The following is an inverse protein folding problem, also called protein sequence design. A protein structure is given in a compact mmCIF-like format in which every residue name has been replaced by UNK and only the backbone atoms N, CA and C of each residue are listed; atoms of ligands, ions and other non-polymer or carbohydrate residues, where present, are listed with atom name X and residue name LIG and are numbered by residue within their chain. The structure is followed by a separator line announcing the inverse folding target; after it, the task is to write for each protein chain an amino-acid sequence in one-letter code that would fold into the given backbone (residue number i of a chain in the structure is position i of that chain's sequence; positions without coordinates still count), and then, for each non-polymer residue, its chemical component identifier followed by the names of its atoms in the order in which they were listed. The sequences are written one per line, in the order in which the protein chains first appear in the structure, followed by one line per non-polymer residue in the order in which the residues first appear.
data_IF_625235869717
#
_entry.id   IF_625235869717
#
_cell.length_a   1.000
_cell.length_b   1.000
_cell.length_c   1.000
_cell.angle_alpha   90.00
_cell.angle_beta   90.00
_cell.angle_gamma   90.00
#
_symmetry.space_group_name_H-M   'P 1'
#
loop_
_entity.id
_entity.type
_entity.pdbx_description
1 polymer ?
#
# COMPACT_ATOMS: atom_id res chain seq x y z
N UNK A 1 12.74 -16.21 -2.43
CA UNK A 1 11.57 -16.27 -2.33
C UNK A 1 11.08 -16.18 -0.96
N UNK A 2 10.06 -15.37 -0.54
CA UNK A 2 9.40 -14.75 1.07
C UNK A 2 8.11 -15.58 1.00
N UNK A 3 8.22 -16.13 1.83
CA UNK A 3 7.52 -16.93 3.01
C UNK A 3 6.49 -16.29 3.56
N UNK A 4 5.15 -16.13 3.62
CA UNK A 4 4.77 -15.15 4.32
C UNK A 4 3.69 -16.00 5.42
N UNK A 5 2.39 -14.90 6.53
CA UNK A 5 1.77 -15.65 7.23
C UNK A 5 0.83 -16.58 6.91
N UNK A 6 0.23 -16.27 5.38
CA UNK A 6 -0.51 -17.19 5.05
C UNK A 6 -0.33 -18.11 4.27
N UNK A 7 1.39 -18.88 4.06
CA UNK A 7 1.65 -19.60 3.64
C UNK A 7 1.94 -19.18 1.98
N UNK A 8 1.76 -18.23 1.77
CA UNK A 8 1.91 -18.34 0.37
C UNK A 8 3.34 -17.61 -0.32
N UNK A 9 3.70 -17.98 -1.08
CA UNK A 9 5.24 -17.79 -1.42
C UNK A 9 5.52 -16.78 -2.63
N UNK A 10 5.64 -15.49 -2.07
CA UNK A 10 6.21 -14.37 -2.90
C UNK A 10 7.35 -14.86 -3.65
N UNK A 11 7.52 -14.70 -5.39
CA UNK A 11 8.79 -14.24 -5.68
C UNK A 11 8.81 -12.70 -6.56
N UNK A 12 10.07 -12.21 -5.73
CA UNK A 12 10.30 -10.88 -6.31
C UNK A 12 10.88 -10.93 -7.65
N UNK A 13 10.67 -10.18 -9.00
CA UNK A 13 10.80 -10.00 -9.97
C UNK A 13 11.49 -8.53 -10.55
N UNK A 14 10.81 -7.96 -9.98
CA UNK A 14 11.51 -6.43 -10.41
C UNK A 14 11.24 -5.45 -9.40
N UNK A 15 12.49 -4.67 -9.44
CA UNK A 15 12.53 -3.34 -8.12
C UNK A 15 11.72 -2.04 -8.67
N UNK A 16 10.36 -2.27 -8.28
CA UNK A 16 9.17 -1.02 -8.55
C UNK A 16 10.00 0.65 -8.07
N UNK A 17 10.27 0.51 -7.27
CA UNK A 17 10.98 1.88 -6.61
C UNK A 17 12.31 1.64 -5.78
N UNK A 18 13.48 2.13 -5.79
CA UNK A 18 15.22 1.56 -5.54
C UNK A 18 14.91 2.54 -3.51
N UNK A 19 15.27 2.53 -2.91
CA UNK A 19 15.67 3.42 -1.88
C UNK A 19 16.76 3.69 -1.85
N UNK A 20 16.96 5.54 -1.58
CA UNK A 20 17.91 6.03 -2.25
C UNK A 20 19.43 5.59 -1.10
N UNK A 21 19.50 5.00 -0.38
CA UNK A 21 20.31 4.73 0.39
C UNK A 21 20.87 3.31 1.21
N UNK A 22 19.64 2.41 0.85
CA UNK A 22 20.08 1.20 0.79
C UNK A 22 18.68 0.23 0.72
N UNK A 23 19.16 -0.79 -0.24
CA UNK A 23 18.49 -1.68 -1.26
C UNK A 23 17.94 -2.77 -0.31
N UNK A 24 17.76 -2.56 0.94
CA UNK A 24 17.38 -3.80 1.81
C UNK A 24 15.47 -3.03 1.94
N UNK A 25 15.52 -2.19 1.45
CA UNK A 25 14.29 -1.22 1.20
C UNK A 25 13.66 -1.04 -0.09
N UNK A 26 13.90 -1.49 -1.13
CA UNK A 26 13.90 -1.69 -1.94
C UNK A 26 12.51 -1.92 -2.44
N UNK A 27 11.57 -1.68 -2.90
CA UNK A 27 9.90 -1.96 -2.82
C UNK A 27 10.34 -2.96 -4.55
N UNK A 28 9.47 -4.16 -4.44
CA UNK A 28 9.48 -5.30 -5.34
C UNK A 28 8.04 -5.30 -5.74
N UNK A 29 8.43 -5.29 -7.09
CA UNK A 29 6.95 -6.77 -8.14
C UNK A 29 6.95 -7.35 -7.37
N UNK A 30 6.56 -8.24 -7.02
CA UNK A 30 6.40 -9.80 -6.98
C UNK A 30 5.09 -10.48 -7.62
N UNK A 31 5.59 -11.81 -7.67
CA UNK A 31 4.58 -12.55 -8.26
C UNK A 31 4.36 -13.91 -7.25
N UNK A 32 2.79 -14.08 -6.69
CA UNK A 32 2.35 -15.64 -6.32
C UNK A 32 1.18 -15.84 -7.31
N UNK A 33 1.94 -16.94 -7.73
CA UNK A 33 0.48 -17.72 -8.72
C UNK A 33 0.81 -16.96 -10.27
N UNK A 34 -0.73 -16.63 -10.41
CA UNK A 34 -1.20 -15.54 -11.42
C UNK A 34 -0.84 -14.28 -11.73
N UNK A 35 -0.84 -14.14 -10.01
CA UNK A 35 -1.17 -12.57 -9.66
C UNK A 35 -0.33 -11.62 -8.49
N UNK A 36 -0.09 -10.18 -8.97
CA UNK A 36 1.14 -9.54 -9.14
C UNK A 36 0.80 -8.99 -7.41
N UNK A 37 2.28 -8.71 -6.97
CA UNK A 37 1.78 -8.31 -5.10
C UNK A 37 3.18 -7.05 -5.65
N UNK A 38 2.61 -6.34 -4.32
CA UNK A 38 3.98 -5.51 -4.08
C UNK A 38 4.61 -5.32 -2.85
N UNK A 39 6.03 -5.89 -2.64
CA UNK A 39 6.77 -6.61 -1.67
C UNK A 39 7.52 -5.61 -0.75
N UNK A 40 7.59 -4.98 0.49
CA UNK A 40 8.10 -4.03 1.29
C UNK A 40 8.56 -4.72 2.35
N UNK A 41 10.43 -4.27 2.46
CA UNK A 41 10.75 -4.26 4.17
C UNK A 41 10.71 -3.41 4.24
N UNK A 42 10.40 -3.40 5.20
CA UNK A 42 10.20 -2.13 6.78
C UNK A 42 11.32 -2.20 7.86
N UNK A 43 11.22 -0.80 8.62
CA UNK A 43 12.07 -0.73 9.77
C UNK A 43 11.01 -1.64 10.76
N UNK A 44 11.60 -2.17 11.71
CA UNK A 44 10.98 -3.20 12.82
C UNK A 44 10.05 -2.23 13.34
N UNK A 45 10.09 -0.67 14.06
CA UNK A 45 9.25 0.28 14.27
C UNK A 45 7.84 0.48 13.18
N UNK A 46 8.40 0.66 12.47
CA UNK A 46 7.54 1.02 10.75
C UNK A 46 6.84 0.10 10.80
N UNK A 47 6.96 -1.27 10.76
CA UNK A 47 6.46 -2.91 10.40
C UNK A 47 5.45 -2.98 11.74
N UNK A 48 5.81 -2.65 13.19
CA UNK A 48 4.54 -2.83 13.89
C UNK A 48 3.75 -1.86 14.21
N UNK A 49 3.82 -0.27 13.84
CA UNK A 49 3.09 0.56 13.24
C UNK A 49 2.07 -0.06 12.59
N UNK A 50 2.71 -0.45 11.78
CA UNK A 50 1.62 -1.43 10.02
C UNK A 50 0.84 -2.08 10.44
N UNK A 51 1.16 -3.20 11.45
CA UNK A 51 0.29 -4.33 11.90
C UNK A 51 -0.77 -3.45 13.02
N UNK A 52 -0.58 -2.42 13.65
CA UNK A 52 -1.42 -1.91 14.64
C UNK A 52 -2.78 -1.00 13.97
N UNK A 53 -2.38 -0.50 12.46
CA UNK A 53 -2.92 0.41 11.58
C UNK A 53 -4.16 -0.96 11.06
N UNK A 54 -3.89 -1.82 10.93
CA UNK A 54 -4.46 -2.64 9.93
C UNK A 54 -5.55 -3.35 11.57
N UNK A 55 -5.12 -3.41 12.17
CA UNK A 55 -5.93 -4.00 13.59
C UNK A 55 -6.89 -2.96 13.49
N UNK A 56 -6.60 -1.69 13.86
CA UNK A 56 -7.43 -0.71 14.23
C UNK A 56 -8.36 -0.02 12.97
N UNK A 57 -7.82 -0.24 11.84
CA UNK A 57 -8.83 0.16 10.62
C UNK A 57 -9.45 -1.16 10.28
N UNK A 58 -9.59 -2.16 10.82
CA UNK A 58 -10.01 -3.70 10.45
C UNK A 58 -11.59 -3.02 9.89
N UNK A 59 -12.27 -2.30 9.98
CA UNK A 59 -13.56 -1.93 9.90
C UNK A 59 -13.58 -1.17 8.89
N UNK A 60 -12.97 -0.78 8.07
CA UNK A 60 -12.65 -0.24 6.88
C UNK A 60 -11.68 -0.82 5.88
N UNK A 61 -12.95 -0.95 4.42
CA UNK A 61 -12.30 -1.26 2.57
C UNK A 61 -11.35 0.04 1.99
N UNK A 62 -11.44 1.37 2.86
CA UNK A 62 -11.05 2.86 2.38
C UNK A 62 -9.46 2.89 2.64
N UNK A 63 -8.76 2.01 2.91
CA UNK A 63 -7.40 2.50 3.35
C UNK A 63 -6.48 0.93 2.70
N UNK A 64 -5.85 1.18 1.91
CA UNK A 64 -5.30 0.07 1.03
C UNK A 64 -4.27 -0.38 2.54
N UNK A 65 -4.50 -1.65 2.96
CA UNK A 65 -3.68 -2.23 4.17
C UNK A 65 -2.62 -3.39 3.46
N UNK A 66 -2.03 -3.77 4.00
CA UNK A 66 -1.16 -4.47 3.54
C UNK A 66 -2.25 -6.58 3.29
N UNK A 67 -2.06 -7.36 2.68
CA UNK A 67 -3.04 -8.42 2.52
C UNK A 67 -2.14 -8.76 3.00
N UNK A 68 -1.06 -9.28 3.48
CA UNK A 68 0.10 -10.41 4.45
C UNK A 68 1.17 -9.46 4.41
N UNK A 69 2.12 -10.44 5.53
CA UNK A 69 3.39 -10.05 6.45
C UNK A 69 4.36 -11.38 6.80
N UNK A 70 5.59 -11.11 6.53
CA UNK A 70 6.25 -11.58 6.67
C UNK A 70 7.01 -11.16 7.97
N UNK A 71 7.10 -11.56 9.71
CA UNK A 71 7.48 -11.15 10.77
C UNK A 71 8.97 -11.07 11.27
N UNK A 72 9.85 -12.10 10.34
CA UNK A 72 10.96 -12.57 10.41
C UNK A 72 11.58 -11.16 9.91
N UNK A 73 11.57 -10.74 8.80
CA UNK A 73 12.04 -9.88 7.67
C UNK A 73 11.42 -8.65 7.81
N UNK A 74 10.74 -8.61 9.02
CA UNK A 74 9.82 -7.10 8.93
C UNK A 74 9.26 -6.71 7.33
N UNK A 75 8.27 -7.84 6.62
CA UNK A 75 7.77 -7.40 5.26
C UNK A 75 6.43 -7.66 5.37
N UNK A 76 6.10 -6.19 4.17
CA UNK A 76 4.28 -6.38 4.23
C UNK A 76 4.21 -6.54 2.61
N UNK A 77 3.33 -7.47 2.43
CA UNK A 77 2.45 -7.66 0.73
C UNK A 77 1.39 -6.59 0.70
N UNK A 78 1.49 -6.51 -0.08
CA UNK A 78 -0.05 -5.31 -0.87
C UNK A 78 -0.37 -6.04 -2.25
N UNK A 79 -1.37 -5.71 -2.85
CA UNK A 79 -1.74 -5.82 -3.96
C UNK A 79 -1.43 -5.00 -5.11
N UNK A 80 -1.07 -5.29 -5.93
CA UNK A 80 -0.52 -4.47 -7.14
C UNK A 80 -1.86 -3.66 -7.70
N UNK A 81 -1.26 -2.35 -7.84
CA UNK A 81 -2.24 -1.57 -8.83
C UNK A 81 -1.24 -0.69 -9.92
N UNK A 82 -1.91 -1.25 -11.14
CA UNK A 82 -0.91 -1.03 -12.11
C UNK A 82 -0.55 0.91 -12.48
N UNK A 83 -1.67 1.79 -11.96
CA UNK A 83 -1.68 2.89 -11.82
C UNK A 83 -2.19 3.64 -10.98
N UNK A 84 -1.71 4.79 -10.55
CA UNK A 84 -1.51 5.47 -9.40
C UNK A 84 -2.94 6.48 -9.18
N UNK A 85 -3.81 7.65 -8.77
CA UNK A 85 -4.84 8.15 -8.62
C UNK A 85 -4.12 9.75 -9.78
N UNK A 86 -3.02 9.44 -9.40
CA UNK A 86 -2.59 11.39 -10.12
C UNK A 86 -2.26 10.67 -11.58
N UNK A 87 -2.06 9.86 -11.84
CA UNK A 87 -1.25 9.11 -13.26
C UNK A 87 -3.09 8.94 -14.37
N UNK A 88 -3.79 8.14 -13.28
CA UNK A 88 -5.38 8.25 -14.11
C UNK A 88 -5.82 9.60 -14.33
N UNK A 89 -5.85 10.74 -13.13
CA UNK A 89 -6.15 12.37 -13.78
C UNK A 89 -4.88 12.68 -15.03
N UNK A 90 -3.83 12.72 -14.88
CA UNK A 90 -3.27 13.12 -16.15
C UNK A 90 -3.51 12.68 -17.16
N UNK A 91 -3.17 11.37 -17.55
CA UNK A 91 -3.72 10.11 -18.61
C UNK A 91 -4.85 10.45 -19.38
N UNK A 92 -5.70 11.41 -18.46
CA UNK A 92 -7.41 10.82 -19.01
C UNK A 92 -8.14 12.38 -18.88
N UNK A 93 -7.47 13.43 -19.89
CA UNK A 93 -7.86 14.46 -19.60
C UNK A 93 -9.26 14.89 -19.59
N UNK A 94 -10.03 14.22 -20.20
CA UNK A 94 -11.89 14.01 -20.27
C UNK A 94 -12.51 13.17 -19.45
N UNK A 95 -11.61 12.96 -18.21
CA UNK A 95 -11.95 12.33 -16.79
C UNK A 95 -13.14 12.38 -16.40
N UNK A 96 -14.59 12.28 -16.25
CA UNK A 96 -16.03 12.63 -15.59
C UNK A 96 -16.11 13.12 -14.17
N UNK A 97 -16.55 13.99 -14.58
CA UNK A 97 -16.51 15.15 -13.31
C UNK A 97 -17.02 14.44 -11.81
N UNK A 98 -17.94 13.61 -12.34
CA UNK A 98 -19.12 12.90 -11.68
C UNK A 98 -17.75 12.07 -11.01
N UNK A 99 -17.14 10.84 -11.57
CA UNK A 99 -16.14 10.38 -10.91
C UNK A 99 -14.68 10.96 -9.94
N UNK A 100 -14.66 12.45 -10.79
CA UNK A 100 -13.87 12.87 -9.79
C UNK A 100 -13.97 13.07 -8.92
N UNK A 101 -15.20 13.83 -8.74
CA UNK A 101 -15.84 13.95 -7.24
C UNK A 101 -16.67 12.86 -6.37
N UNK A 102 -16.66 11.31 -6.77
CA UNK A 102 -16.74 10.43 -5.94
C UNK A 102 -15.19 9.82 -5.54
N UNK A 103 -14.01 10.20 -6.24
CA UNK A 103 -12.97 9.49 -5.88
C UNK A 103 -12.55 10.54 -4.55
N UNK A 104 -12.66 11.66 -4.95
CA UNK A 104 -12.39 12.91 -3.47
C UNK A 104 -13.30 12.86 -2.41
N UNK A 105 -14.89 12.44 -2.50
CA UNK A 105 -15.60 11.90 -1.65
C UNK A 105 -15.02 10.61 -0.61
N UNK A 106 -14.95 9.77 -1.56
CA UNK A 106 -14.37 8.08 -0.91
C UNK A 106 -12.79 9.03 -0.03
N UNK A 107 -12.11 9.54 -0.84
CA UNK A 107 -10.48 9.43 -0.01
C UNK A 107 -10.69 10.98 1.34
N UNK A 108 -12.21 11.81 0.93
CA UNK A 108 -12.33 12.27 2.54
C UNK A 108 -13.21 11.54 3.63
N UNK A 109 -13.99 10.42 2.99
CA UNK A 109 -14.31 9.56 4.31
C UNK A 109 -13.20 8.73 4.65
N UNK A 110 -12.08 8.61 4.45
CA UNK A 110 -11.26 7.58 4.33
C UNK A 110 -10.25 8.94 5.55
N UNK A 111 -10.11 9.59 5.22
CA UNK A 111 -9.40 11.14 6.21
C UNK A 111 -10.18 11.38 7.46
N UNK A 112 -11.65 11.45 6.98
CA UNK A 112 -12.01 12.17 8.57
C UNK A 112 -12.00 10.84 9.64
N UNK A 113 -11.79 9.27 9.10
CA UNK A 113 -11.78 8.15 9.73
C UNK A 113 -10.40 7.88 10.16
N UNK A 114 -9.53 8.26 9.34
CA UNK A 114 -7.87 8.44 10.49
C UNK A 114 -7.87 9.73 11.37
N UNK A 115 -8.58 10.77 10.81
CA UNK A 115 -8.79 11.58 12.15
C UNK A 115 -9.17 11.44 13.19
N UNK A 116 -10.51 10.94 13.12
CA UNK A 116 -11.15 10.53 14.52
C UNK A 116 -10.71 9.52 15.02
N UNK A 117 -9.50 9.14 14.87
CA UNK A 117 -8.76 8.31 15.37
C UNK A 117 -7.59 8.67 15.52
N UNK A 118 -7.23 9.78 15.54
CA UNK A 118 -5.96 11.02 16.11
C UNK A 118 -4.67 10.45 15.18
N UNK A 119 -5.14 9.55 13.85
CA UNK A 119 -4.20 9.26 12.93
C UNK A 119 -3.90 11.07 11.84
N UNK A 120 -2.83 11.13 11.72
CA UNK A 120 -2.42 12.43 10.55
C UNK A 120 -1.85 11.65 9.47
N UNK A 121 -2.40 12.15 8.60
CA UNK A 121 -1.37 11.67 7.03
C UNK A 121 -0.14 12.36 7.20
N UNK A 122 1.38 12.16 7.20
CA UNK A 122 1.77 12.84 6.88
C UNK A 122 2.51 12.34 5.56
N UNK A 123 2.12 12.98 4.87
CA UNK A 123 2.58 12.69 3.24
C UNK A 123 2.86 14.02 2.42
N UNK A 124 3.65 13.98 1.07
CA UNK A 124 3.44 15.17 0.27
C UNK A 124 2.12 15.12 -0.30
N UNK A 125 1.12 16.13 -0.64
CA UNK A 125 -0.12 15.86 -2.19
C UNK A 125 0.84 15.37 -3.12
N UNK A 126 0.07 14.79 -4.06
CA UNK A 126 0.58 14.25 -4.96
C UNK A 126 0.75 15.77 -6.13
#
# INVERSE_FOLDING_TARGET
MLFDCSGRAYKCEQVLHSHPKNRAFDVYLARCENKSYVVKRLTPDVFKQSLQLKIEFADTHRLPMHIDYNKEEHTLVYEYFRNDLLSLVKDNPNFPLAARKQILWEAGKALKKLHARNWIHVGRPP
#
